data_IF_793854786637
#
_entry.id   IF_793854786637
#
_cell.length_a   1.000
_cell.length_b   1.000
_cell.length_c   1.000
_cell.angle_alpha   90.00
_cell.angle_beta   90.00
_cell.angle_gamma   90.00
#
_symmetry.space_group_name_H-M   'P 1'
#
loop_
_entity.id
_entity.type
_entity.pdbx_description
1 polymer ?
#
# COMPACT_ATOMS: atom_id res chain seq x y z
N UNK A 1 39.12 43.25 -6.45
CA UNK A 1 37.97 43.27 -6.61
C UNK A 1 37.11 41.60 -7.31
N UNK A 2 37.53 41.02 -8.33
CA UNK A 2 37.76 39.81 -9.18
C UNK A 2 37.34 38.82 -8.25
N UNK A 3 38.64 38.98 -7.10
CA UNK A 3 39.06 37.51 -6.39
C UNK A 3 37.92 37.15 -5.20
N UNK A 4 37.21 38.15 -4.94
CA UNK A 4 36.25 38.30 -3.75
C UNK A 4 35.22 37.88 -4.11
N UNK A 5 34.74 38.14 -5.49
CA UNK A 5 33.87 37.66 -6.38
C UNK A 5 34.28 35.84 -6.58
N UNK A 6 34.76 35.98 -7.06
CA UNK A 6 35.13 33.93 -7.68
C UNK A 6 34.68 33.16 -6.01
N UNK A 7 35.47 33.76 -4.97
CA UNK A 7 35.07 32.85 -3.95
C UNK A 7 33.77 32.99 -3.28
N UNK A 8 32.80 34.23 -3.44
CA UNK A 8 31.35 34.11 -3.25
C UNK A 8 30.81 32.96 -4.44
N UNK A 9 31.07 32.66 -5.76
CA UNK A 9 30.73 31.63 -6.30
C UNK A 9 30.62 30.95 -6.62
N UNK A 10 32.19 30.63 -5.84
CA UNK A 10 32.27 29.13 -5.22
C UNK A 10 31.66 28.63 -4.13
N UNK A 11 31.87 29.54 -3.18
CA UNK A 11 30.68 28.94 -1.97
C UNK A 11 29.07 28.51 -2.21
N UNK A 12 29.26 28.97 -2.91
CA UNK A 12 27.70 29.15 -3.62
C UNK A 12 27.14 27.94 -4.01
N UNK A 13 27.90 27.28 -5.02
CA UNK A 13 28.07 25.82 -5.97
C UNK A 13 28.14 24.67 -4.56
N UNK A 14 29.14 25.20 -3.39
CA UNK A 14 29.17 23.78 -2.29
C UNK A 14 27.87 23.94 -1.37
N UNK A 15 26.63 24.51 -1.74
CA UNK A 15 25.87 24.33 -1.18
C UNK A 15 24.82 23.23 -1.82
N UNK A 16 24.96 22.89 -2.85
CA UNK A 16 23.96 22.11 -3.17
C UNK A 16 24.40 20.39 -2.80
N UNK A 17 24.26 20.24 -1.93
CA UNK A 17 23.78 19.11 -1.25
C UNK A 17 22.45 17.98 -1.93
N UNK A 18 23.04 17.02 -2.51
CA UNK A 18 22.06 15.99 -3.29
C UNK A 18 21.07 15.65 -2.11
N UNK A 19 20.37 16.17 -2.00
CA UNK A 19 19.28 15.66 -0.87
C UNK A 19 19.56 13.81 -1.97
N UNK A 20 19.15 12.98 -0.83
CA UNK A 20 19.23 11.89 -1.06
C UNK A 20 18.17 11.25 -0.87
N UNK A 21 17.15 10.54 -2.03
CA UNK A 21 15.82 10.77 -2.37
C UNK A 21 15.72 9.19 -1.15
N UNK A 22 14.85 9.67 0.04
CA UNK A 22 14.37 8.60 1.14
C UNK A 22 14.04 7.66 0.13
N UNK A 23 14.09 6.30 0.64
CA UNK A 23 13.67 5.01 0.43
C UNK A 23 12.13 4.86 1.30
N UNK A 24 11.24 4.32 0.40
CA UNK A 24 10.07 4.61 1.39
C UNK A 24 9.68 3.35 1.87
N UNK A 25 8.90 2.63 2.79
CA UNK A 25 8.45 1.62 3.24
C UNK A 25 7.36 1.83 2.74
N UNK A 26 6.95 0.74 2.23
CA UNK A 26 5.71 -0.06 2.01
C UNK A 26 5.23 -1.31 3.22
N UNK A 27 4.00 -1.03 3.83
CA UNK A 27 3.51 -2.10 3.81
C UNK A 27 2.22 -3.20 3.48
N UNK A 28 2.64 -4.32 3.28
CA UNK A 28 0.96 -4.90 3.33
C UNK A 28 1.09 -6.29 3.99
N UNK A 29 0.08 -7.18 4.01
CA UNK A 29 -0.29 -8.13 4.29
C UNK A 29 -0.23 -9.47 3.21
N UNK A 30 0.84 -10.62 3.39
CA UNK A 30 1.29 -11.29 1.84
C UNK A 30 0.03 -12.61 2.45
N UNK A 31 -0.97 -12.62 3.32
CA UNK A 31 -1.89 -13.52 3.28
C UNK A 31 -3.59 -13.38 2.39
N UNK A 32 -3.15 -12.93 1.43
CA UNK A 32 -4.69 -12.11 0.26
C UNK A 32 -4.28 -12.50 -1.22
N UNK A 33 -4.24 -13.75 -1.57
CA UNK A 33 -3.87 -14.37 -3.09
C UNK A 33 -4.84 -14.27 -4.06
N UNK A 34 -4.62 -13.57 -5.03
CA UNK A 34 -4.35 -13.53 -5.45
C UNK A 34 -3.41 -12.02 -5.87
N UNK A 35 -4.11 -11.31 -5.01
CA UNK A 35 -3.95 -9.52 -4.49
C UNK A 35 -2.45 -9.27 -3.62
N UNK A 36 -1.71 -10.05 -3.04
CA UNK A 36 -0.73 -9.94 -2.10
C UNK A 36 -0.20 -11.42 -1.44
N UNK A 37 0.58 -12.33 -1.81
CA UNK A 37 0.44 -13.51 -1.17
C UNK A 37 2.30 -13.40 -1.08
N UNK A 38 3.11 -14.71 -0.46
CA UNK A 38 4.46 -14.96 -0.64
C UNK A 38 4.51 -15.71 -1.33
N UNK A 39 5.63 -15.92 -2.18
CA UNK A 39 5.91 -17.40 -2.98
C UNK A 39 6.58 -18.58 -2.02
N UNK A 40 6.83 -19.86 -2.43
CA UNK A 40 7.23 -20.71 -1.42
C UNK A 40 8.98 -20.23 -1.05
N UNK A 41 9.90 -19.17 -1.96
CA UNK A 41 10.72 -18.75 -1.59
C UNK A 41 10.45 -17.62 -0.54
N UNK A 42 8.95 -16.92 -0.13
CA UNK A 42 9.03 -16.20 1.10
C UNK A 42 9.29 -14.43 0.20
N UNK A 43 9.20 -14.67 -0.83
CA UNK A 43 9.09 -13.51 -1.47
C UNK A 43 7.83 -12.72 -1.84
N UNK A 44 7.48 -11.75 -1.44
CA UNK A 44 6.15 -10.60 -1.52
C UNK A 44 5.96 -10.76 -3.26
N UNK A 45 4.83 -11.27 -3.90
CA UNK A 45 4.32 -11.54 -4.97
C UNK A 45 2.62 -10.84 -4.75
N UNK A 46 1.81 -11.28 -6.15
CA UNK A 46 0.59 -10.54 -6.56
C UNK A 46 0.55 -9.24 -7.29
N UNK A 47 -0.78 -8.78 -7.69
CA UNK A 47 -1.62 -7.62 -7.66
C UNK A 47 -1.11 -6.41 -7.42
N UNK A 48 -1.26 -6.47 -6.11
CA UNK A 48 -0.90 -4.82 -5.10
C UNK A 48 0.64 -4.82 -5.38
N UNK A 49 1.46 -5.50 -5.15
CA UNK A 49 2.68 -5.50 -4.77
C UNK A 49 3.34 -5.38 -6.54
N UNK A 50 3.30 -6.43 -7.93
CA UNK A 50 3.42 -5.46 -9.19
C UNK A 50 3.41 -4.28 -9.23
N UNK A 51 1.86 -3.57 -8.63
CA UNK A 51 1.27 -2.71 -8.84
C UNK A 51 1.89 -1.33 -8.01
N UNK A 52 2.20 -1.21 -7.04
CA UNK A 52 3.18 -0.45 -6.05
C UNK A 52 4.38 -0.53 -6.78
N UNK A 53 5.24 -1.24 -7.32
CA UNK A 53 6.23 -1.41 -7.80
C UNK A 53 6.33 -0.81 -8.93
N UNK A 54 5.66 -1.02 -10.25
CA UNK A 54 5.10 0.14 -11.08
C UNK A 54 5.03 1.24 -11.11
N UNK A 55 4.25 1.84 -10.11
CA UNK A 55 4.00 3.28 -9.17
C UNK A 55 5.37 3.84 -9.20
N UNK A 56 6.14 2.87 -8.24
CA UNK A 56 7.43 3.80 -7.85
C UNK A 56 8.42 3.70 -8.86
N UNK A 57 8.31 2.84 -9.91
CA UNK A 57 9.13 2.96 -11.09
C UNK A 57 8.81 4.48 -12.09
N UNK A 58 7.58 4.32 -12.37
CA UNK A 58 7.21 5.59 -13.10
C UNK A 58 7.32 7.11 -11.99
N UNK A 59 6.84 6.93 -10.81
CA UNK A 59 7.59 7.93 -9.81
C UNK A 59 8.39 8.83 -9.82
N UNK A 60 9.77 7.61 -10.02
CA UNK A 60 11.18 7.69 -9.74
C UNK A 60 11.64 7.55 -7.89
N UNK A 61 10.59 6.97 -7.64
CA UNK A 61 10.65 6.56 -5.89
C UNK A 61 11.42 4.96 -5.63
N UNK A 62 12.34 5.52 -4.40
CA UNK A 62 12.70 4.29 -3.76
C UNK A 62 12.07 3.54 -2.63
N UNK A 63 11.95 2.51 -3.09
CA UNK A 63 10.61 1.77 -2.19
C UNK A 63 10.89 0.20 -1.60
N UNK A 64 10.96 -0.51 -0.64
CA UNK A 64 11.33 -1.25 -0.27
C UNK A 64 9.81 -2.04 0.21
N UNK A 65 9.49 -2.96 0.19
CA UNK A 65 7.91 -4.14 0.67
C UNK A 65 8.29 -4.76 2.07
N UNK A 66 7.34 -4.37 2.77
CA UNK A 66 7.70 -5.33 4.26
C UNK A 66 5.97 -6.26 4.19
N UNK A 67 5.93 -7.45 4.63
CA UNK A 67 5.03 -8.47 5.06
C UNK A 67 4.52 -7.93 6.14
N UNK A 68 3.76 -7.39 6.69
CA UNK A 68 3.22 -7.44 8.05
C UNK A 68 1.54 -8.21 8.22
N UNK A 69 1.53 -8.19 9.71
CA UNK A 69 0.05 -8.99 9.67
C UNK A 69 -0.69 -7.73 10.00
N UNK A 70 -2.08 -8.68 8.87
CA UNK A 70 -3.29 -7.45 9.30
C UNK A 70 -3.56 -6.90 10.53
N UNK A 71 -3.70 -7.70 11.44
CA UNK A 71 -3.98 -7.14 13.26
C UNK A 71 -2.71 -5.96 13.28
N UNK A 72 -3.38 -4.55 13.59
CA UNK A 72 -2.50 -3.52 14.21
C UNK A 72 -1.43 -2.47 12.71
N UNK A 73 -2.24 -3.37 11.70
CA UNK A 73 -1.40 -2.89 10.37
C UNK A 73 -1.99 -0.85 10.61
N UNK A 74 -2.60 -0.73 10.37
CA UNK A 74 -3.11 0.80 10.94
C UNK A 74 -2.91 1.42 12.01
N UNK A 75 -2.80 1.03 12.90
CA UNK A 75 -1.71 1.63 14.56
C UNK A 75 -0.29 1.64 13.72
N UNK A 76 0.49 0.31 12.84
CA UNK A 76 1.71 0.60 12.32
C UNK A 76 1.96 1.51 11.50
N UNK A 77 1.11 1.91 10.82
CA UNK A 77 0.85 3.06 9.68
C UNK A 77 0.81 4.43 10.24
N UNK A 78 -0.27 4.79 11.27
CA UNK A 78 0.17 5.67 12.32
C UNK A 78 0.97 5.95 13.11
N UNK A 79 1.72 5.35 13.45
CA UNK A 79 3.04 5.54 14.38
C UNK A 79 3.95 5.48 13.64
N UNK A 80 4.05 5.89 11.90
CA UNK A 80 5.02 6.14 10.92
C UNK A 80 6.03 4.71 10.91
N UNK A 81 5.81 3.54 11.38
CA UNK A 81 6.56 2.46 11.34
C UNK A 81 6.87 2.08 9.40
N UNK A 82 5.68 3.01 8.80
CA UNK A 82 6.02 2.75 7.44
C UNK A 82 5.58 3.87 6.90
N UNK A 83 5.52 4.33 5.71
CA UNK A 83 5.27 5.31 4.95
C UNK A 83 3.97 4.75 4.20
N UNK A 84 3.73 4.17 3.68
CA UNK A 84 2.49 3.76 2.93
C UNK A 84 1.95 2.18 2.93
N UNK A 85 0.81 2.09 2.93
CA UNK A 85 -0.13 0.30 3.04
C UNK A 85 -0.57 0.22 1.81
N UNK A 86 0.16 -0.94 1.15
CA UNK A 86 -0.75 -1.37 -0.12
C UNK A 86 -0.75 -2.66 0.19
N UNK A 87 -2.53 -3.03 0.44
CA UNK A 87 -2.82 -4.28 1.08
C UNK A 87 -4.12 -4.59 0.36
N UNK A 88 -4.58 -3.68 -0.73
CA UNK A 88 -5.94 -4.77 -0.99
C UNK A 88 -7.34 -3.64 -0.05
N UNK A 89 -6.66 -2.51 0.36
CA UNK A 89 -7.13 -2.42 1.67
C UNK A 89 -8.86 -1.11 1.24
N UNK A 90 -9.69 -1.75 1.70
CA UNK A 90 -11.12 -1.16 1.39
C UNK A 90 -11.08 0.31 1.65
N UNK A 91 -11.72 1.33 1.03
CA UNK A 91 -11.50 2.83 1.15
C UNK A 91 -12.96 2.71 2.04
N UNK A 92 -13.33 2.80 3.42
CA UNK A 92 -14.35 3.25 4.79
C UNK A 92 -14.25 4.45 4.93
N UNK A 93 -15.11 4.89 5.22
CA UNK A 93 -15.16 6.49 5.87
C UNK A 93 -14.98 6.30 6.90
N UNK A 94 -14.79 5.62 7.85
CA UNK A 94 -14.28 5.43 9.06
C UNK A 94 -12.60 5.72 8.65
N UNK A 95 -11.74 4.53 7.67
CA UNK A 95 -10.91 5.07 7.39
C UNK A 95 -9.97 5.84 7.07
N UNK A 96 -10.84 6.84 6.17
CA UNK A 96 -11.00 8.28 6.08
C UNK A 96 -10.74 9.03 6.48
N UNK A 97 -11.57 8.63 7.88
CA UNK A 97 -11.06 10.07 8.88
C UNK A 97 -9.58 9.95 9.62
N UNK A 98 -9.05 9.43 9.00
CA UNK A 98 -7.42 8.75 10.12
C UNK A 98 -6.21 8.58 9.40
N UNK A 99 -6.79 8.37 7.59
CA UNK A 99 -5.93 7.97 6.63
C UNK A 99 -6.24 8.67 5.39
N UNK A 100 -5.12 9.23 4.64
CA UNK A 100 -5.48 9.43 3.12
C UNK A 100 -5.19 8.40 2.29
N UNK A 101 -6.13 8.27 1.04
CA UNK A 101 -6.26 7.34 0.47
C UNK A 101 -5.70 7.66 -1.08
N UNK A 102 -5.23 7.09 -2.15
CA UNK A 102 -5.11 7.00 -3.26
C UNK A 102 -6.49 7.11 -4.12
N UNK A 103 -6.72 7.03 -5.44
CA UNK A 103 -7.87 6.64 -6.28
C UNK A 103 -8.00 5.00 -6.26
N UNK A 104 -9.07 4.87 -6.44
CA UNK A 104 -9.11 3.19 -6.24
C UNK A 104 -8.82 2.80 -7.62
N UNK A 105 -7.45 1.56 -7.28
CA UNK A 105 -6.91 0.96 -8.28
C UNK A 105 -7.44 -0.47 -8.54
N UNK A 106 -8.33 -0.89 -8.03
CA UNK A 106 -9.13 -2.14 -8.06
C UNK A 106 -10.79 -1.99 -7.26
N UNK A 107 -12.01 -2.51 -8.02
CA UNK A 107 -13.32 -2.42 -7.45
C UNK A 107 -13.69 -4.24 -6.82
N UNK A 108 -13.56 -4.36 -5.89
CA UNK A 108 -14.41 -5.51 -5.36
C UNK A 108 -15.46 -5.70 -4.76
N UNK A 109 -16.17 -6.71 -5.15
CA UNK A 109 -17.84 -7.11 -4.59
C UNK A 109 -17.54 -8.23 -3.69
N UNK A 110 -18.34 -8.49 -2.53
CA UNK A 110 -18.80 -9.39 -1.99
C UNK A 110 -19.86 -10.24 -2.95
N UNK A 111 -19.52 -11.59 -2.46
CA UNK A 111 -20.26 -12.51 -3.34
C UNK A 111 -20.73 -13.65 -2.26
N UNK A 112 -21.72 -14.30 -2.26
CA UNK A 112 -22.31 -15.48 -1.43
C UNK A 112 -21.92 -16.58 -2.44
N UNK A 113 -21.01 -17.39 -1.85
CA UNK A 113 -21.05 -19.11 -2.26
C UNK A 113 -22.23 -20.04 -2.04
N UNK A 114 -23.07 -20.00 -2.54
CA UNK A 114 -23.74 -21.72 -2.33
C UNK A 114 -23.94 -22.83 -2.78
N UNK A 115 -23.90 -24.20 -2.47
CA UNK A 115 -24.20 -25.08 -3.04
C UNK A 115 -25.66 -25.06 -4.05
N UNK A 116 -25.21 -25.62 -5.49
CA UNK A 116 -26.08 -25.82 -6.83
C UNK A 116 -27.18 -26.21 -6.68
N UNK A 117 -28.22 -25.08 -6.74
CA UNK A 117 -29.80 -25.56 -6.55
C UNK A 117 -30.52 -24.90 -5.57
N UNK A 118 -29.91 -24.66 -4.75
CA UNK A 118 -30.22 -22.91 -3.53
C UNK A 118 -30.09 -21.68 -4.10
N UNK A 119 -30.97 -21.28 -3.72
CA UNK A 119 -31.39 -19.51 -4.63
C UNK A 119 -31.59 -18.58 -2.89
N UNK A 120 -30.61 -17.65 -3.00
CA UNK A 120 -30.85 -16.98 -1.79
C UNK A 120 -30.73 -15.07 -2.92
N UNK A 121 -31.63 -14.44 -3.09
CA UNK A 121 -32.30 -13.39 -3.75
C UNK A 121 -31.99 -12.05 -3.08
N UNK A 122 -31.68 -12.33 -1.58
CA UNK A 122 -31.23 -11.14 -0.76
C UNK A 122 -30.57 -11.08 0.26
N UNK A 123 -29.84 -10.39 1.11
CA UNK A 123 -29.29 -10.40 2.28
C UNK A 123 -30.39 -10.93 3.52
N UNK A 124 -31.71 -10.75 3.35
CA UNK A 124 -32.82 -11.30 4.28
C UNK A 124 -32.63 -12.73 4.41
N UNK A 125 -32.23 -13.46 3.40
CA UNK A 125 -32.58 -14.70 2.94
C UNK A 125 -31.43 -15.68 3.91
N UNK A 126 -30.35 -14.92 4.25
CA UNK A 126 -29.49 -15.68 4.45
C UNK A 126 -29.58 -15.73 6.51
N UNK A 127 -30.78 -14.54 6.82
CA UNK A 127 -31.04 -14.99 8.30
C UNK A 127 -31.22 -16.33 9.02
N UNK A 128 -30.71 -17.00 10.28
CA UNK A 128 -30.73 -18.13 10.20
C UNK A 128 -30.02 -19.09 9.62
N UNK A 129 -29.19 -18.94 8.93
CA UNK A 129 -27.93 -19.54 8.15
C UNK A 129 -26.75 -19.39 8.68
N UNK A 130 -26.24 -20.55 9.02
CA UNK A 130 -24.34 -20.48 8.57
C UNK A 130 -23.66 -20.22 8.43
N UNK A 131 -23.05 -18.77 7.64
CA UNK A 131 -22.39 -18.29 6.82
C UNK A 131 -20.58 -18.66 7.79
N UNK A 132 -19.77 -18.99 6.28
CA UNK A 132 -18.51 -19.30 6.69
C UNK A 132 -17.81 -18.10 6.14
N UNK A 133 -17.05 -17.39 6.26
CA UNK A 133 -16.04 -16.37 6.09
C UNK A 133 -14.13 -16.41 6.18
#
# INVERSE_FOLDING_TARGET
MFRKLTLALCALVLMCTPVAAKTLVVAGNCAFPPMEFLTDKKIPTGYSIDYIHEIAKRANLKITFRDVAWDGIFAGLAAGNYDILASSTTITPERQQAFDFTIPYYGAVQAVVMPKGKKINSLADLKGLTVGS
#
